data_IF_149986495828
#
_entry.id   IF_149986495828
#
_cell.length_a   1.000
_cell.length_b   1.000
_cell.length_c   1.000
_cell.angle_alpha   90.00
_cell.angle_beta   90.00
_cell.angle_gamma   90.00
#
_symmetry.space_group_name_H-M   'P 1'
#
loop_
_entity.id
_entity.type
_entity.pdbx_description
1 polymer ?
#
# COMPACT_ATOMS: atom_id res chain seq x y z
N UNK A 1 11.57 -8.82 6.54
CA UNK A 1 11.35 -8.04 7.05
C UNK A 1 9.84 -8.58 7.98
N UNK A 2 9.91 -8.43 9.38
CA UNK A 2 8.29 -7.80 9.98
C UNK A 2 8.41 -6.75 10.48
N UNK A 3 6.75 -6.85 10.52
CA UNK A 3 6.14 -5.60 10.48
C UNK A 3 5.34 -5.90 11.41
N UNK A 4 5.14 -5.53 12.81
CA UNK A 4 4.37 -5.45 14.24
C UNK A 4 3.49 -4.42 14.06
N UNK A 5 2.35 -4.05 14.47
CA UNK A 5 1.43 -3.70 14.35
C UNK A 5 0.72 -3.50 15.64
N UNK A 6 0.55 -2.39 16.35
CA UNK A 6 0.13 -2.55 18.11
C UNK A 6 -1.34 -1.56 18.37
N UNK A 7 -2.61 -2.46 18.39
CA UNK A 7 -3.66 -1.27 18.31
C UNK A 7 -4.67 -2.00 19.98
N UNK A 8 -4.85 -1.66 20.46
CA UNK A 8 -6.10 -2.24 21.65
C UNK A 8 -5.84 -2.78 22.02
N UNK A 9 -4.81 -3.71 22.65
CA UNK A 9 -4.05 -5.54 23.37
C UNK A 9 -3.81 -6.28 21.82
N UNK A 10 -4.37 -5.88 20.93
CA UNK A 10 -4.15 -6.52 19.89
C UNK A 10 -2.78 -6.36 19.02
N UNK A 11 -2.39 -7.39 18.83
CA UNK A 11 -0.35 -7.35 17.77
C UNK A 11 -0.96 -7.86 16.47
N UNK A 12 -0.99 -6.94 15.20
CA UNK A 12 -1.08 -7.58 14.10
C UNK A 12 0.82 -7.97 13.51
N UNK A 13 1.05 -8.79 13.02
CA UNK A 13 1.87 -9.52 12.74
C UNK A 13 1.76 -10.02 10.59
N UNK A 14 2.92 -9.10 9.80
CA UNK A 14 3.08 -9.21 8.86
C UNK A 14 4.19 -9.72 8.26
N UNK A 15 4.39 -10.56 7.42
CA UNK A 15 5.79 -11.40 7.56
C UNK A 15 6.54 -11.33 6.00
N UNK A 16 7.37 -10.72 5.84
CA UNK A 16 7.85 -10.55 4.30
C UNK A 16 6.50 -10.18 3.07
N UNK A 17 5.78 -9.31 4.06
CA UNK A 17 4.83 -8.68 3.34
C UNK A 17 3.69 -9.78 2.67
N UNK A 18 3.65 -10.60 3.33
CA UNK A 18 2.74 -11.96 3.32
C UNK A 18 1.75 -11.54 4.66
N UNK A 19 0.77 -12.33 4.81
CA UNK A 19 -0.10 -12.52 5.96
C UNK A 19 -1.59 -12.04 6.18
N UNK A 20 -2.12 -12.72 7.35
CA UNK A 20 -3.24 -12.39 7.28
C UNK A 20 -3.53 -11.27 8.61
N UNK A 21 -4.07 -10.18 8.41
CA UNK A 21 -4.40 -9.32 9.69
C UNK A 21 -6.03 -9.42 9.92
N UNK A 22 -6.70 -9.92 10.94
CA UNK A 22 -7.56 -10.29 11.84
C UNK A 22 -7.68 -9.74 13.13
N UNK A 23 -8.54 -9.27 13.11
CA UNK A 23 -8.98 -8.94 14.38
C UNK A 23 -10.23 -7.52 14.47
N UNK A 24 -10.23 -6.93 15.40
CA UNK A 24 -11.22 -5.76 16.19
C UNK A 24 -10.69 -4.21 15.03
N UNK A 25 -9.37 -4.32 14.88
CA UNK A 25 -8.60 -3.04 14.60
C UNK A 25 -7.79 -3.36 12.69
N UNK A 26 -8.45 -4.62 12.53
CA UNK A 26 -7.68 -4.89 11.59
C UNK A 26 -7.52 -4.57 10.31
N UNK A 27 -8.75 -3.45 9.70
CA UNK A 27 -8.70 -2.18 8.69
C UNK A 27 -7.42 -1.22 8.88
N UNK A 28 -7.71 -0.43 10.16
CA UNK A 28 -6.80 0.32 10.63
C UNK A 28 -5.30 0.16 10.85
N UNK A 29 -5.49 -1.41 10.86
CA UNK A 29 -3.53 -2.17 11.08
C UNK A 29 -2.91 -1.91 9.77
N UNK A 30 -4.16 -2.80 8.84
CA UNK A 30 -3.72 -2.85 7.32
C UNK A 30 -3.30 -1.64 6.74
N UNK A 31 -4.62 -0.66 6.89
CA UNK A 31 -3.98 0.86 6.56
C UNK A 31 -2.99 1.21 6.73
N UNK A 32 -2.03 1.20 8.30
CA UNK A 32 -1.31 1.80 8.23
C UNK A 32 -0.21 1.52 7.93
N UNK A 33 -0.01 -0.16 8.14
CA UNK A 33 0.94 -1.01 6.87
C UNK A 33 1.12 -0.60 5.38
N UNK A 34 0.04 -0.41 5.07
CA UNK A 34 0.02 0.62 3.25
C UNK A 34 0.92 1.77 3.67
N UNK A 35 0.74 2.62 4.63
CA UNK A 35 0.98 3.71 4.20
C UNK A 35 2.47 4.02 4.54
N UNK A 36 2.56 3.12 5.88
CA UNK A 36 4.17 2.50 5.67
C UNK A 36 5.03 2.39 5.04
N UNK A 37 4.86 0.45 3.71
CA UNK A 37 4.86 0.84 2.76
C UNK A 37 5.30 2.03 1.59
N UNK A 38 4.03 2.46 1.84
CA UNK A 38 4.00 3.63 0.86
C UNK A 38 5.18 4.64 0.97
N UNK A 39 5.49 5.34 1.97
CA UNK A 39 6.48 5.98 2.73
C UNK A 39 8.06 5.40 2.17
N UNK A 40 8.45 3.98 2.92
CA UNK A 40 9.16 3.88 2.70
C UNK A 40 9.46 3.37 0.90
N UNK A 41 8.46 3.16 0.03
CA UNK A 41 8.82 2.70 -1.35
C UNK A 41 8.91 4.15 -2.05
N UNK A 42 8.84 5.18 -1.62
CA UNK A 42 8.61 6.51 -1.92
C UNK A 42 9.80 7.31 -1.20
N UNK A 43 10.78 6.86 -0.69
CA UNK A 43 12.10 7.19 -0.07
C UNK A 43 12.53 7.48 -0.65
N UNK A 44 13.20 8.92 -0.74
CA UNK A 44 14.19 9.18 -1.85
C UNK A 44 15.63 8.68 -1.12
N UNK A 45 17.10 8.88 -1.97
CA UNK A 45 18.24 8.86 -0.68
C UNK A 45 18.59 9.96 0.14
N UNK A 46 19.20 9.77 1.09
CA UNK A 46 19.61 10.55 2.29
C UNK A 46 20.59 10.94 2.23
N UNK A 47 22.19 11.01 1.29
CA UNK A 47 23.08 11.06 1.29
C UNK A 47 23.21 12.75 1.40
N UNK A 48 22.80 13.32 0.77
CA UNK A 48 22.66 14.89 0.63
C UNK A 48 22.17 15.39 1.89
N UNK A 49 21.12 14.74 3.29
CA UNK A 49 20.40 15.34 4.00
C UNK A 49 21.39 14.86 5.28
N UNK A 50 22.67 14.47 4.65
CA UNK A 50 23.69 14.15 6.27
C UNK A 50 24.24 15.49 5.97
N UNK A 51 24.17 15.81 7.25
CA UNK A 51 24.55 17.39 7.86
C UNK A 51 25.81 17.62 8.61
N UNK A 52 25.99 16.69 9.45
CA UNK A 52 27.50 16.07 10.22
C UNK A 52 27.97 14.61 9.56
N UNK A 53 29.22 15.67 8.86
CA UNK A 53 30.02 13.89 8.61
C UNK A 53 31.09 13.72 9.57
N UNK A 54 31.27 14.41 11.05
CA UNK A 54 31.58 13.79 11.89
C UNK A 54 31.27 12.37 12.72
N UNK A 55 29.76 12.59 12.45
CA UNK A 55 28.87 11.35 13.06
C UNK A 55 28.02 11.12 11.78
N UNK A 56 28.35 10.55 10.47
CA UNK A 56 27.88 10.50 9.46
C UNK A 56 26.55 9.08 9.74
N UNK A 57 26.72 8.41 10.84
CA UNK A 57 25.59 7.24 11.21
C UNK A 57 24.63 7.73 11.92
N UNK A 58 24.88 8.64 12.91
CA UNK A 58 24.07 9.19 13.79
C UNK A 58 22.68 10.48 12.74
N UNK A 59 23.84 11.13 12.20
CA UNK A 59 23.25 11.93 10.69
C UNK A 59 22.55 11.19 10.14
N UNK A 60 22.74 10.31 9.31
CA UNK A 60 22.20 9.51 8.51
C UNK A 60 20.34 9.18 8.77
N UNK A 61 21.01 8.46 10.10
CA UNK A 61 19.40 7.78 11.42
C UNK A 61 18.86 8.84 11.63
N UNK A 62 19.07 9.77 11.95
CA UNK A 62 18.36 11.37 11.76
C UNK A 62 17.16 11.52 10.46
N UNK A 63 18.30 11.80 9.35
CA UNK A 63 17.71 12.20 8.66
C UNK A 63 16.86 11.19 8.12
N UNK A 64 17.04 9.93 8.31
CA UNK A 64 15.94 8.91 8.06
C UNK A 64 14.51 9.12 8.92
N UNK A 65 14.64 9.08 9.98
CA UNK A 65 13.70 9.22 10.90
C UNK A 65 13.01 10.50 10.58
N UNK A 66 13.13 11.86 10.18
CA UNK A 66 12.90 12.81 9.82
C UNK A 66 12.15 12.70 8.29
N UNK A 67 12.86 11.97 7.66
CA UNK A 67 11.80 11.96 6.37
C UNK A 67 11.12 10.80 6.35
N UNK A 68 11.15 9.59 6.91
CA UNK A 68 10.03 8.62 6.88
C UNK A 68 8.92 9.36 7.67
N UNK A 69 8.74 10.15 8.66
CA UNK A 69 8.10 10.46 9.16
C UNK A 69 7.34 11.37 9.02
N UNK A 70 8.18 12.43 8.35
CA UNK A 70 7.37 13.87 7.44
C UNK A 70 6.85 13.17 6.33
N UNK A 71 7.24 12.08 5.24
CA UNK A 71 5.83 11.23 4.16
C UNK A 71 5.11 10.87 5.29
N UNK A 72 4.99 9.97 5.87
CA UNK A 72 3.80 9.59 6.44
C UNK A 72 2.74 10.85 6.73
N UNK A 73 3.54 11.70 7.63
CA UNK A 73 2.43 12.54 8.26
C UNK A 73 1.91 13.34 7.03
N UNK A 74 2.24 13.93 5.87
CA UNK A 74 1.77 14.42 5.01
C UNK A 74 1.20 13.78 4.06
N UNK A 75 1.44 12.20 3.64
CA UNK A 75 0.11 11.63 3.06
C UNK A 75 -1.17 11.63 4.16
N UNK A 76 -1.08 11.15 5.94
CA UNK A 76 -2.12 11.18 6.02
C UNK A 76 -2.60 12.77 6.14
N UNK A 77 -2.24 13.41 6.23
CA UNK A 77 -2.69 15.04 6.19
C UNK A 77 -3.38 15.30 5.20
N UNK A 78 -3.02 14.80 3.99
CA UNK A 78 -3.49 15.02 2.58
C UNK A 78 -4.85 14.23 2.44
N UNK A 79 -4.61 13.43 2.94
CA UNK A 79 -6.13 12.06 3.09
C UNK A 79 -6.69 12.03 4.50
N UNK A 80 -6.62 13.53 4.90
CA UNK A 80 -7.26 13.72 6.16
C UNK A 80 -7.52 12.46 7.03
N UNK A 81 -6.82 11.74 6.84
CA UNK A 81 -6.74 10.31 7.62
C UNK A 81 -5.98 10.41 9.00
N UNK A 82 -6.88 9.86 10.31
CA UNK A 82 -5.88 9.86 11.19
C UNK A 82 -5.87 8.47 11.81
N UNK A 83 -4.69 7.98 12.91
CA UNK A 83 -4.60 6.98 13.23
C UNK A 83 -3.73 7.09 14.74
N UNK A 84 -3.94 6.35 15.78
CA UNK A 84 -3.97 6.11 17.24
C UNK A 84 -2.86 4.78 17.18
N UNK A 85 -1.83 4.31 16.94
CA UNK A 85 -0.94 3.09 16.99
C UNK A 85 0.28 3.20 16.93
N UNK A 86 0.85 1.84 17.50
CA UNK A 86 2.21 1.75 17.79
C UNK A 86 2.28 0.58 16.76
N UNK A 87 3.75 0.97 16.02
CA UNK A 87 4.55 -0.06 15.30
C UNK A 87 5.90 -0.18 15.43
N UNK A 88 6.28 -1.41 15.01
CA UNK A 88 7.59 -2.10 15.03
C UNK A 88 7.96 -2.94 13.37
N UNK A 89 8.94 -2.17 12.84
CA UNK A 89 9.39 -2.59 11.74
C UNK A 89 10.88 -2.99 12.09
N UNK A 90 11.17 -4.58 11.67
CA UNK A 90 12.27 -5.43 11.80
C UNK A 90 12.93 -5.95 11.00
N UNK A 91 13.88 -5.66 11.00
CA UNK A 91 15.07 -6.36 9.59
C UNK A 91 16.18 -6.54 10.40
N UNK A 92 17.21 -7.45 9.33
CA UNK A 92 18.38 -8.02 9.97
C UNK A 92 19.37 -6.72 10.57
N UNK A 93 18.74 -5.79 9.55
CA UNK A 93 20.04 -4.59 9.48
C UNK A 93 19.88 -3.56 10.48
N UNK A 94 18.25 -3.17 10.58
CA UNK A 94 17.90 -1.80 11.10
C UNK A 94 16.52 -2.75 11.89
N UNK A 95 15.94 -1.67 12.76
CA UNK A 95 14.88 -1.71 13.60
C UNK A 95 14.12 -0.66 13.90
N UNK A 96 13.04 -0.40 12.85
CA UNK A 96 12.19 1.04 13.38
C UNK A 96 11.64 1.03 14.58
N UNK A 97 11.21 1.43 15.53
CA UNK A 97 10.05 1.53 16.19
C UNK A 97 9.19 3.17 15.99
N UNK A 98 7.90 2.64 15.80
CA UNK A 98 6.88 4.32 15.28
C UNK A 98 5.94 4.40 16.22
N UNK A 99 5.76 5.55 16.80
CA UNK A 99 4.28 5.66 17.30
C UNK A 99 3.51 7.04 16.33
N UNK A 100 2.21 6.50 15.60
CA UNK A 100 1.37 7.46 14.94
C UNK A 100 0.24 7.59 16.15
N UNK A 101 -0.08 9.34 16.20
CA UNK A 101 -0.66 9.99 17.10
C UNK A 101 -1.93 11.37 16.20
N UNK A 102 -2.75 10.80 15.66
CA UNK A 102 -3.86 11.42 14.41
C UNK A 102 -2.93 11.26 13.34
N UNK A 103 -2.21 12.22 12.92
CA UNK A 103 -1.64 12.68 11.99
C UNK A 103 0.06 13.17 12.14
N UNK A 104 0.37 12.83 13.66
CA UNK A 104 2.05 13.20 13.92
C UNK A 104 2.42 11.99 14.04
N UNK A 105 3.78 11.90 13.74
CA UNK A 105 4.38 10.59 13.39
C UNK A 105 5.80 10.77 14.06
N UNK A 106 5.80 10.07 15.44
CA UNK A 106 7.10 9.70 15.87
C UNK A 106 8.01 8.22 15.75
N UNK A 107 9.61 8.43 15.36
CA UNK A 107 10.13 7.46 15.09
C UNK A 107 11.62 7.11 16.10
N UNK A 108 11.98 6.00 16.20
CA UNK A 108 13.48 6.11 16.57
C UNK A 108 13.73 4.62 16.16
N UNK A 109 14.64 4.60 15.10
CA UNK A 109 15.72 3.78 14.34
C UNK A 109 16.88 3.42 15.19
N UNK A 110 17.16 1.85 14.94
CA UNK A 110 18.16 0.97 15.73
C UNK A 110 19.02 0.71 14.22
N UNK A 111 20.23 0.97 14.41
CA UNK A 111 20.79 0.26 12.78
C UNK A 111 21.39 -0.77 13.83
N UNK A 112 21.11 -2.19 13.35
CA UNK A 112 21.79 -2.99 13.67
C UNK A 112 22.93 -3.85 13.22
N UNK A 113 23.45 -3.54 11.83
CA UNK A 113 24.32 -3.41 11.14
C UNK A 113 24.74 -2.30 10.73
N UNK A 114 26.21 -2.65 10.32
CA UNK A 114 26.83 -0.87 9.95
C UNK A 114 28.47 -1.49 9.33
N UNK A 115 27.88 -0.40 7.53
CA UNK A 115 29.08 -1.11 6.69
C UNK A 115 30.75 -0.87 7.24
N UNK A 116 31.40 -1.73 6.96
CA UNK A 116 32.96 -1.26 7.16
C UNK A 116 33.44 -0.18 6.08
N UNK A 117 34.07 0.64 6.55
CA UNK A 117 35.22 1.20 5.51
C UNK A 117 34.29 2.72 5.44
N UNK A 118 33.20 3.48 6.20
CA UNK A 118 32.86 4.84 7.09
C UNK A 118 34.02 5.63 7.29
N UNK A 119 33.80 6.73 5.99
CA UNK A 119 34.48 8.01 6.00
C UNK A 119 33.97 8.91 6.83
N UNK A 120 34.64 10.19 7.03
CA UNK A 120 33.91 11.09 8.06
C UNK A 120 33.89 12.51 6.53
N UNK A 121 33.50 11.67 5.56
CA UNK A 121 33.49 12.79 4.52
C UNK A 121 31.67 12.54 3.56
N UNK A 122 31.37 12.90 2.72
CA UNK A 122 30.31 12.93 1.42
C UNK A 122 30.84 11.27 0.69
N UNK A 123 31.97 10.26 1.23
CA UNK A 123 31.97 8.99 0.53
C UNK A 123 31.12 8.09 1.60
N UNK A 124 31.69 8.59 2.58
CA UNK A 124 30.87 7.65 3.93
C UNK A 124 29.31 7.72 4.20
N UNK A 125 29.00 9.00 3.87
CA UNK A 125 27.56 9.19 3.83
C UNK A 125 26.69 8.27 2.26
N UNK A 126 27.78 8.21 1.49
CA UNK A 126 27.21 8.01 0.32
C UNK A 126 27.29 6.13 0.23
N UNK A 127 28.37 5.37 1.35
CA UNK A 127 28.22 4.38 1.33
C UNK A 127 27.38 3.31 2.24
N UNK A 128 27.39 4.82 3.40
CA UNK A 128 25.62 4.42 4.29
C UNK A 128 24.61 3.96 3.62
N UNK A 129 24.70 4.93 3.10
CA UNK A 129 22.87 5.47 2.18
C UNK A 129 22.64 4.47 1.24
N UNK A 130 24.07 3.92 0.71
CA UNK A 130 23.65 2.97 -0.23
C UNK A 130 23.63 1.38 0.25
N UNK A 131 24.27 0.83 1.18
CA UNK A 131 23.97 0.21 2.44
C UNK A 131 22.18 -0.32 2.37
N UNK A 132 21.89 0.87 3.53
CA UNK A 132 20.83 0.91 4.01
C UNK A 132 19.84 0.85 3.29
N UNK A 133 19.66 1.65 1.61
CA UNK A 133 18.91 1.29 0.63
C UNK A 133 18.72 0.10 -0.04
N UNK A 134 19.81 -0.51 -0.34
CA UNK A 134 19.88 -1.78 -0.70
C UNK A 134 19.49 -3.10 0.08
N UNK A 135 19.34 -2.55 1.42
CA UNK A 135 18.51 -3.58 2.10
C UNK A 135 17.44 -3.52 2.64
N UNK A 136 16.70 -2.46 2.36
CA UNK A 136 15.33 -1.98 2.70
C UNK A 136 15.13 -2.17 1.32
N UNK A 137 13.67 -3.27 1.60
CA UNK A 137 12.88 -4.27 0.46
C UNK A 137 11.69 -3.24 0.16
N UNK A 138 11.64 -2.61 -0.76
CA UNK A 138 10.78 -1.33 -1.38
C UNK A 138 9.78 -1.83 -1.85
N UNK A 139 8.98 -2.25 -1.85
CA UNK A 139 7.68 -2.80 -2.50
C UNK A 139 6.53 -2.09 -2.76
N UNK A 140 6.00 -2.02 -4.05
CA UNK A 140 5.08 -0.91 -4.47
C UNK A 140 3.58 -1.41 -3.62
N UNK A 141 3.06 -0.49 -3.21
CA UNK A 141 1.69 -1.33 -2.18
C UNK A 141 0.67 -0.45 -2.69
N UNK A 142 -0.35 -1.24 -3.00
CA UNK A 142 -1.59 -1.38 -3.16
C UNK A 142 -2.56 -1.65 -2.19
N UNK A 143 -3.41 -0.57 -1.87
CA UNK A 143 -5.03 -1.09 -0.97
C UNK A 143 -6.56 -1.63 -1.67
N UNK A 144 -6.86 -2.56 -1.73
CA UNK A 144 -8.01 -2.75 -2.13
C UNK A 144 -9.06 -2.72 -0.86
N UNK A 145 -9.94 -1.79 -1.02
CA UNK A 145 -10.84 -1.63 0.19
C UNK A 145 -12.07 -2.19 0.46
N UNK A 146 -12.84 -2.71 1.29
CA UNK A 146 -14.04 -3.46 1.36
C UNK A 146 -14.88 -2.86 0.96
N UNK A 147 -15.30 -1.55 0.89
CA UNK A 147 -15.97 -0.72 0.11
C UNK A 147 -15.80 0.01 -1.81
N UNK A 148 -14.65 -0.94 -2.01
CA UNK A 148 -13.98 -1.26 -3.01
C UNK A 148 -14.84 -1.37 -4.10
N UNK A 149 -16.66 -1.82 -4.47
CA UNK A 149 -17.44 -1.69 -5.71
C UNK A 149 -17.94 -0.69 -5.36
N UNK A 150 -18.43 0.12 -4.24
CA UNK A 150 -18.82 1.42 -4.10
C UNK A 150 -17.62 2.46 -4.70
N UNK A 151 -17.17 2.81 -4.56
CA UNK A 151 -15.89 3.23 -4.62
C UNK A 151 -15.78 3.51 -5.96
N UNK A 152 -15.46 2.32 -7.55
CA UNK A 152 -15.59 1.43 -8.39
C UNK A 152 -16.66 2.62 -9.28
N UNK A 153 -18.26 2.18 -8.35
CA UNK A 153 -19.35 2.73 -8.49
C UNK A 153 -19.77 4.35 -8.93
N UNK A 154 -18.92 4.77 -8.22
CA UNK A 154 -18.76 6.16 -7.73
C UNK A 154 -17.70 6.81 -8.52
N UNK A 155 -16.90 6.31 -8.79
CA UNK A 155 -15.50 6.87 -9.99
C UNK A 155 -15.33 6.42 -10.96
N UNK A 156 -15.76 5.56 -11.51
CA UNK A 156 -15.66 4.70 -12.65
C UNK A 156 -15.11 5.55 -13.93
N UNK A 157 -15.53 6.99 -14.03
CA UNK A 157 -14.67 7.62 -15.01
C UNK A 157 -13.15 7.96 -14.74
N UNK A 158 -12.87 8.00 -13.93
CA UNK A 158 -11.28 8.33 -12.91
C UNK A 158 -10.42 7.36 -13.10
N UNK A 159 -10.72 6.25 -13.78
CA UNK A 159 -9.81 4.48 -13.65
C UNK A 159 -9.73 4.89 -15.00
N UNK A 160 -9.83 5.76 -15.73
CA UNK A 160 -9.36 5.73 -17.12
C UNK A 160 -7.72 6.67 -17.08
N UNK A 161 -7.25 6.02 -17.75
CA UNK A 161 -5.65 6.81 -18.46
C UNK A 161 -6.36 7.78 -19.33
N UNK A 162 -6.23 9.18 -18.63
CA UNK A 162 -6.20 10.20 -19.47
C UNK A 162 -4.75 11.05 -19.83
N UNK A 163 -4.68 11.06 -21.15
CA UNK A 163 -3.52 11.69 -21.65
C UNK A 163 -3.30 13.44 -21.62
N UNK A 164 -4.38 14.00 -20.89
CA UNK A 164 -4.56 15.47 -20.73
C UNK A 164 -5.68 15.57 -19.79
N UNK A 165 -4.93 16.33 -19.11
CA UNK A 165 -5.69 16.76 -17.64
C UNK A 165 -5.31 16.45 -15.87
N UNK A 166 -5.59 16.55 -15.19
CA UNK A 166 -5.30 15.83 -14.03
C UNK A 166 -6.24 14.52 -13.89
N UNK A 167 -5.53 13.83 -14.13
CA UNK A 167 -6.54 12.01 -13.41
C UNK A 167 -6.33 11.90 -12.12
N UNK A 168 -7.99 11.13 -11.92
CA UNK A 168 -7.85 10.63 -10.54
C UNK A 168 -8.79 11.63 -9.45
N UNK A 169 -9.10 11.38 -8.06
CA UNK A 169 -9.90 11.98 -7.26
C UNK A 169 -9.13 12.77 -5.93
N UNK A 170 -9.22 13.38 -5.86
CA UNK A 170 -8.32 14.39 -4.82
C UNK A 170 -8.12 13.68 -3.78
N UNK A 171 -6.95 13.78 -3.04
CA UNK A 171 -5.94 12.77 -2.42
C UNK A 171 -7.03 13.17 -1.03
N UNK A 172 -7.62 14.36 -0.94
CA UNK A 172 -8.66 14.50 0.50
C UNK A 172 -9.63 13.87 0.34
N UNK A 173 -10.13 12.87 -0.44
CA UNK A 173 -10.89 11.77 -0.22
C UNK A 173 -10.17 10.36 0.26
N UNK A 174 -9.05 10.44 0.98
CA UNK A 174 -8.48 9.42 1.61
C UNK A 174 -8.41 8.09 1.05
N UNK A 175 -8.53 7.04 1.77
CA UNK A 175 -8.62 5.72 0.80
C UNK A 175 -9.39 5.74 -0.07
N UNK A 176 -10.19 6.48 -0.70
CA UNK A 176 -10.64 6.16 -1.88
C UNK A 176 -10.13 6.41 -3.01
N UNK A 177 -9.34 7.59 -2.65
CA UNK A 177 -8.24 7.99 -3.66
C UNK A 177 -7.02 7.26 -3.86
N UNK A 178 -6.82 6.64 -2.72
CA UNK A 178 -5.24 5.69 -2.46
C UNK A 178 -6.17 4.88 -3.52
N UNK A 179 -7.14 3.78 -3.37
CA UNK A 179 -7.90 2.79 -4.74
C UNK A 179 -7.45 3.88 -5.85
N UNK A 180 -8.63 4.35 -6.23
CA UNK A 180 -8.61 4.88 -7.54
C UNK A 180 -8.02 5.33 -8.19
N UNK A 181 -7.11 6.22 -7.78
CA UNK A 181 -6.15 6.74 -8.54
C UNK A 181 -4.92 5.53 -8.77
N UNK A 182 -4.78 4.47 -8.11
CA UNK A 182 -4.03 3.53 -8.10
C UNK A 182 -4.69 2.54 -9.71
N UNK A 183 -6.12 2.98 -9.97
CA UNK A 183 -6.30 2.00 -11.60
C UNK A 183 -6.11 3.43 -12.41
N UNK A 184 -5.52 2.79 -13.28
CA UNK A 184 -5.16 3.37 -14.61
C UNK A 184 -4.97 2.54 -15.64
N UNK A 185 -6.20 2.66 -16.17
CA UNK A 185 -6.94 1.64 -17.63
C UNK A 185 -6.76 2.31 -18.71
N UNK A 186 -6.19 2.13 -20.02
CA UNK A 186 -6.04 2.66 -21.15
C UNK A 186 -7.52 2.46 -22.07
N UNK A 187 -8.01 3.23 -22.91
CA UNK A 187 -9.43 2.96 -23.71
C UNK A 187 -9.13 1.83 -24.44
N UNK A 188 -9.86 1.03 -24.80
CA UNK A 188 -9.93 -0.15 -25.52
C UNK A 188 -9.47 -1.15 -24.93
N UNK A 189 -9.65 -1.07 -23.02
CA UNK A 189 -9.22 -2.69 -22.53
C UNK A 189 -10.66 -3.05 -22.54
N UNK A 190 -10.52 -4.29 -22.82
CA UNK A 190 -11.80 -5.17 -22.67
C UNK A 190 -11.63 -6.64 -21.96
N UNK A 191 -12.39 -6.87 -21.35
CA UNK A 191 -12.62 -8.04 -20.05
C UNK A 191 -13.75 -8.68 -20.26
N UNK A 192 -13.90 -10.38 -19.46
CA UNK A 192 -15.20 -10.67 -18.94
C UNK A 192 -14.70 -11.10 -17.54
N UNK A 193 -16.12 -11.14 -16.98
CA UNK A 193 -15.88 -11.20 -15.39
C UNK A 193 -18.22 -11.96 -15.47
N UNK A 194 -17.87 -13.34 -15.56
CA UNK A 194 -19.30 -14.08 -14.99
C UNK A 194 -20.10 -13.56 -16.30
N UNK A 195 -19.74 -14.15 -17.44
CA UNK A 195 -20.17 -13.88 -18.62
C UNK A 195 -20.45 -12.24 -19.02
N UNK A 196 -20.24 -10.94 -18.20
CA UNK A 196 -20.50 -9.94 -18.36
C UNK A 196 -19.41 -9.52 -18.95
N UNK A 197 -19.55 -8.52 -20.18
CA UNK A 197 -18.39 -7.70 -20.41
C UNK A 197 -17.74 -6.27 -20.12
N UNK A 198 -16.67 -6.30 -19.91
CA UNK A 198 -16.12 -5.24 -19.25
C UNK A 198 -15.31 -4.06 -20.15
N UNK A 199 -15.70 -3.03 -21.09
CA UNK A 199 -15.66 -2.18 -21.73
C UNK A 199 -14.95 -0.64 -21.01
N UNK A 200 -13.34 -0.71 -21.24
CA UNK A 200 -13.07 0.91 -21.11
C UNK A 200 -13.64 1.43 -22.45
N UNK A 201 -13.73 2.91 -22.00
CA UNK A 201 -13.61 3.93 -23.39
C UNK A 201 -13.07 5.25 -22.77
N UNK A 202 -12.98 6.27 -23.49
CA UNK A 202 -13.11 7.81 -23.06
C UNK A 202 -13.45 7.90 -21.72
N UNK A 203 -15.10 7.69 -21.96
CA UNK A 203 -16.07 7.91 -20.96
C UNK A 203 -15.84 7.40 -19.47
N UNK A 204 -15.37 6.30 -19.14
CA UNK A 204 -15.24 5.70 -18.00
C UNK A 204 -15.08 4.00 -18.09
N UNK A 205 -15.45 3.48 -17.12
CA UNK A 205 -15.58 1.92 -17.00
C UNK A 205 -16.94 1.62 -17.20
N UNK A 206 -17.02 0.71 -17.96
CA UNK A 206 -18.85 0.17 -18.61
C UNK A 206 -18.97 -1.56 -18.27
N UNK A 207 -20.02 -1.71 -18.27
CA UNK A 207 -20.77 -3.53 -18.47
C UNK A 207 -21.52 -3.86 -19.05
N UNK A 208 -21.82 -4.80 -19.76
CA UNK A 208 -22.59 -4.49 -20.60
C UNK A 208 -23.13 -3.43 -21.49
N UNK A 209 -22.13 -2.34 -22.11
CA UNK A 209 -22.68 -1.00 -22.57
C UNK A 209 -23.69 -0.20 -21.62
N UNK A 210 -23.78 -0.29 -20.32
CA UNK A 210 -23.98 0.36 -19.14
C UNK A 210 -22.65 1.04 -18.29
N UNK A 211 -23.05 2.51 -17.86
CA UNK A 211 -21.77 2.36 -16.81
C UNK A 211 -22.05 1.93 -15.82
N UNK A 212 -20.01 0.98 -14.99
CA UNK A 212 -20.09 1.13 -13.94
C UNK A 212 -21.20 1.13 -12.96
N UNK A 213 -21.49 2.44 -12.47
CA UNK A 213 -22.45 2.93 -11.34
C UNK A 213 -24.13 1.83 -11.64
N UNK A 214 -24.40 1.62 -12.39
CA UNK A 214 -25.45 0.12 -12.83
C UNK A 214 -25.25 -1.16 -12.74
N UNK A 215 -24.27 -1.55 -12.11
CA UNK A 215 -23.52 -2.76 -12.38
C UNK A 215 -23.94 -3.16 -10.72
N UNK A 216 -23.42 -4.78 -10.57
CA UNK A 216 -23.90 -5.16 -9.67
C UNK A 216 -22.45 -4.66 -8.76
N UNK A 217 -22.35 -5.08 -6.97
CA UNK A 217 -21.56 -4.88 -6.16
C UNK A 217 -20.20 -6.40 -6.84
N UNK A 218 -20.97 -7.46 -6.73
CA UNK A 218 -19.90 -8.78 -6.91
C UNK A 218 -19.00 -8.22 -8.21
N UNK A 219 -19.63 -7.91 -9.33
CA UNK A 219 -18.95 -7.65 -10.78
C UNK A 219 -17.72 -6.35 -10.44
N UNK A 220 -18.29 -5.56 -9.92
CA UNK A 220 -17.36 -4.48 -9.83
C UNK A 220 -15.88 -4.85 -8.68
N UNK A 221 -17.00 -5.67 -7.50
CA UNK A 221 -15.62 -6.12 -6.82
C UNK A 221 -14.55 -7.25 -7.29
N UNK A 222 -15.13 -8.25 -8.33
CA UNK A 222 -14.36 -9.02 -8.96
C UNK A 222 -13.39 -8.22 -10.06
N UNK A 223 -13.64 -7.22 -10.90
CA UNK A 223 -13.03 -6.67 -11.77
C UNK A 223 -11.95 -6.19 -10.94
N UNK A 224 -12.51 -5.31 -10.11
CA UNK A 224 -11.12 -4.55 -9.04
C UNK A 224 -10.21 -5.70 -8.72
N UNK A 225 -10.61 -6.73 -8.32
CA UNK A 225 -9.39 -7.83 -7.66
C UNK A 225 -9.04 -8.62 -8.77
N UNK A 226 -9.55 -8.81 -9.98
CA UNK A 226 -8.56 -9.42 -11.22
C UNK A 226 -7.76 -8.45 -11.75
N UNK A 227 -7.80 -6.85 -12.13
CA UNK A 227 -7.16 -5.98 -12.59
C UNK A 227 -5.98 -5.91 -11.70
N UNK A 228 -5.84 -6.45 -10.27
CA UNK A 228 -4.91 -5.61 -9.18
C UNK A 228 -4.03 -7.70 -9.18
N UNK A 229 -4.66 -7.98 -9.43
CA UNK A 229 -4.04 -9.57 -9.04
C UNK A 229 -3.30 -10.09 -10.42
N UNK A 230 -3.91 -9.75 -11.63
CA UNK A 230 -3.10 -9.78 -13.43
C UNK A 230 -2.16 -8.47 -13.28
N UNK A 231 -2.18 -7.66 -13.06
CA UNK A 231 -1.74 -6.46 -13.47
C UNK A 231 -0.10 -5.80 -12.31
N UNK A 232 -0.13 -6.89 -11.28
CA UNK A 232 1.13 -6.55 -10.26
C UNK A 232 2.19 -7.69 -10.27
N UNK A 233 3.22 -7.66 -9.62
CA UNK A 233 4.73 -8.41 -10.22
C UNK A 233 5.10 -8.39 -8.80
N UNK A 234 5.73 -8.90 -8.58
CA UNK A 234 6.97 -9.46 -7.52
C UNK A 234 7.49 -8.58 -6.45
N UNK A 235 7.40 -7.08 -7.15
CA UNK A 235 7.98 -6.16 -6.59
C UNK A 235 6.71 -5.25 -5.98
N UNK A 236 5.60 -5.79 -5.81
CA UNK A 236 4.27 -5.04 -5.59
C UNK A 236 4.21 -5.95 -4.17
N UNK A 237 3.12 -5.18 -3.48
CA UNK A 237 2.06 -5.45 -2.17
C UNK A 237 0.98 -5.28 -2.66
N UNK A 238 -0.15 -6.81 -2.41
CA UNK A 238 -2.03 -6.09 -2.37
C UNK A 238 -2.39 -6.13 -0.68
N UNK A 239 -2.64 -5.25 -0.12
CA UNK A 239 -3.57 -4.89 1.16
C UNK A 239 -5.31 -5.55 0.31
N UNK A 240 -5.30 -6.23 0.72
CA UNK A 240 -6.96 -6.53 0.90
C UNK A 240 -7.90 -6.52 1.86
N UNK A 241 -8.67 -5.65 1.77
CA UNK A 241 -9.89 -5.51 2.87
C UNK A 241 -10.87 -6.44 2.13
N UNK A 242 -11.71 -7.53 3.44
CA UNK A 242 -12.65 -8.34 2.64
C UNK A 242 -12.32 -9.00 1.57
N UNK A 243 -11.64 -9.88 1.18
CA UNK A 243 -11.22 -9.92 0.09
C UNK A 243 -12.85 -10.63 -0.29
N UNK A 244 -13.83 -11.65 0.18
CA UNK A 244 -14.83 -12.57 -0.59
C UNK A 244 -16.06 -10.91 -0.24
N UNK A 245 -15.84 -10.14 0.36
CA UNK A 245 -16.77 -8.83 0.51
C UNK A 245 -17.78 -8.70 -1.30
N UNK A 246 -19.01 -9.40 -0.87
CA UNK A 246 -20.23 -8.92 -1.57
C UNK A 246 -20.02 -9.96 -3.06
N UNK A 247 -19.55 -11.16 -2.54
CA UNK A 247 -19.20 -12.11 -3.34
C UNK A 247 -20.23 -13.30 -3.19
N UNK A 248 -20.84 -14.09 -4.04
CA UNK A 248 -21.95 -15.15 -4.16
C UNK A 248 -20.38 -16.64 -4.42
N UNK A 249 -21.02 -17.59 -3.76
CA UNK A 249 -20.44 -18.72 -4.20
C UNK A 249 -19.41 -18.95 -5.08
N UNK A 250 -19.94 -18.43 -6.87
CA UNK A 250 -19.98 -18.51 -7.64
C UNK A 250 -18.53 -17.24 -8.01
N UNK A 251 -18.67 -16.04 -7.24
CA UNK A 251 -17.45 -15.25 -6.98
C UNK A 251 -16.91 -15.95 -6.56
N UNK A 252 -16.44 -16.28 -5.01
CA UNK A 252 -15.48 -16.86 -4.72
C UNK A 252 -14.96 -17.80 -5.06
N UNK A 253 -15.62 -19.15 -6.24
CA UNK A 253 -14.85 -19.34 -7.20
C UNK A 253 -14.15 -19.02 -7.84
N UNK A 254 -14.70 -18.25 -9.10
CA UNK A 254 -13.86 -17.69 -9.61
C UNK A 254 -12.71 -16.58 -8.98
N UNK A 255 -12.31 -16.08 -7.58
CA UNK A 255 -11.46 -15.48 -7.19
C UNK A 255 -10.14 -16.03 -6.52
N UNK A 256 -10.55 -17.44 -6.20
CA UNK A 256 -9.97 -18.69 -5.71
C UNK A 256 -9.00 -18.29 -6.94
N UNK A 257 -9.31 -18.71 -8.28
CA UNK A 257 -8.64 -18.81 -9.45
C UNK A 257 -8.06 -17.67 -9.84
N UNK A 258 -8.14 -16.82 -9.44
CA UNK A 258 -7.14 -15.12 -9.78
C UNK A 258 -6.35 -15.12 -8.69
N UNK A 259 -6.60 -15.50 -7.62
CA UNK A 259 -5.61 -15.48 -6.19
C UNK A 259 -4.15 -16.33 -6.81
N UNK A 260 -4.03 -17.42 -7.80
CA UNK A 260 -3.54 -18.52 -8.11
C UNK A 260 -2.51 -18.00 -8.90
N UNK A 261 -3.15 -17.04 -9.45
CA UNK A 261 -2.44 -16.43 -10.76
C UNK A 261 -1.47 -14.98 -10.07
N UNK A 262 -1.14 -14.74 -8.95
CA UNK A 262 -0.79 -13.73 -8.37
C UNK A 262 0.56 -13.96 -8.43
N UNK A 263 1.40 -12.82 -8.33
CA UNK A 263 2.72 -12.93 -9.06
C UNK A 263 3.02 -12.04 -7.51
N UNK A 264 2.27 -11.31 -7.02
CA UNK A 264 2.69 -10.00 -5.95
C UNK A 264 2.41 -11.12 -4.55
N UNK A 265 2.92 -10.15 -3.34
CA UNK A 265 3.12 -10.26 -1.97
C UNK A 265 1.25 -9.61 -1.64
N UNK A 266 0.65 -10.84 -0.84
CA UNK A 266 -0.86 -10.29 -0.23
C UNK A 266 -0.61 -10.52 0.70
N UNK A 267 -1.58 -9.47 1.36
CA UNK A 267 -1.77 -9.19 2.78
C UNK A 267 -3.65 -9.09 3.21
N UNK A 268 -4.14 -10.03 3.23
CA UNK A 268 -5.45 -10.13 3.89
C UNK A 268 -5.74 -9.60 4.89
N UNK A 269 -7.22 -8.59 4.66
CA UNK A 269 -7.67 -7.77 6.18
C UNK A 269 -8.84 -7.72 6.60
N UNK A 270 -9.35 -8.43 7.39
CA UNK A 270 -10.51 -8.23 7.78
C UNK A 270 -11.07 -8.04 9.37
N UNK A 271 -12.20 -7.33 9.95
CA UNK A 271 -12.53 -7.59 11.20
C UNK A 271 -13.10 -8.79 11.11
N UNK A 272 -13.48 -9.43 10.37
CA UNK A 272 -14.62 -10.67 10.83
C UNK A 272 -14.16 -11.93 10.88
N UNK A 273 -13.31 -12.71 9.90
CA UNK A 273 -13.11 -13.31 9.90
C UNK A 273 -11.16 -13.47 8.95
N UNK A 274 -10.67 -14.46 9.32
CA UNK A 274 -9.40 -14.82 8.91
C UNK A 274 -9.56 -15.69 7.60
N UNK A 275 -9.49 -15.32 6.38
CA UNK A 275 -9.05 -15.46 5.27
C UNK A 275 -8.19 -16.77 5.31
N UNK A 276 -8.89 -17.91 4.60
CA UNK A 276 -8.20 -19.11 4.80
C UNK A 276 -7.80 -19.70 3.23
N UNK A 277 -6.77 -19.68 2.78
CA UNK A 277 -6.63 -19.97 1.60
C UNK A 277 -6.53 -21.54 1.23
#
# INVERSE_FOLDING_TARGET
MIVRIFKDDETYVINNFNGNIYGSNAYEAGRVFYFIQKAIYSMPRLYGKVNDFKDPLDSWKRAFDETLSSMISLMLTEGRIKFYINFEIESEIFNIKGKIDGNKISLSSSLLKVPEGITNDLKGAILLDSFYFNHIERKRPFILPSARDGFLASFYKFVVFQSEGISGIPRSMGIAAEFINSISINPGYKDEILGHQIVVNNEGLFIDDQPAYNSSSELLSLFALKYFLLNTTSNDVLIIEDVEAHLSNEGKTLLNEYLKTAKCNIVFVSNYSKFSE
#
